data_IF_871693693595
#
_entry.id   IF_871693693595
#
_cell.length_a   1.000
_cell.length_b   1.000
_cell.length_c   1.000
_cell.angle_alpha   90.00
_cell.angle_beta   90.00
_cell.angle_gamma   90.00
#
_symmetry.space_group_name_H-M   'P 1'
#
loop_
_entity.id
_entity.type
_entity.pdbx_description
1 polymer ?
#
# COMPACT_ATOMS: atom_id res chain seq x y z
N UNK A 1 46.76 10.60 64.24
CA UNK A 1 48.23 11.80 63.64
C UNK A 1 47.89 11.91 61.90
N UNK A 2 47.58 12.83 61.41
CA UNK A 2 48.26 13.36 60.30
C UNK A 2 47.94 12.68 59.21
N UNK A 3 47.21 13.46 58.41
CA UNK A 3 46.96 13.56 57.00
C UNK A 3 48.07 14.35 56.47
N UNK A 4 48.91 14.36 55.40
CA UNK A 4 48.17 15.64 54.49
C UNK A 4 48.10 14.99 52.78
N UNK A 5 47.01 15.68 51.96
CA UNK A 5 47.55 16.70 50.83
C UNK A 5 48.42 16.54 50.53
N UNK A 6 48.78 16.05 48.80
CA UNK A 6 47.71 16.25 47.87
C UNK A 6 48.03 16.24 46.25
N UNK A 7 47.31 16.29 45.29
CA UNK A 7 47.54 16.30 43.72
C UNK A 7 48.59 15.47 42.37
N UNK A 8 48.50 14.56 42.34
CA UNK A 8 49.04 14.95 40.62
C UNK A 8 47.74 14.30 39.82
N UNK A 9 47.53 15.09 38.43
CA UNK A 9 46.74 15.09 37.81
C UNK A 9 47.12 13.69 36.60
N UNK A 10 46.22 12.42 36.87
CA UNK A 10 46.51 11.89 35.33
C UNK A 10 45.36 12.11 34.24
N UNK A 11 45.44 12.87 33.14
CA UNK A 11 44.23 13.20 32.10
C UNK A 11 44.46 11.90 31.08
N UNK A 12 43.69 10.73 31.40
CA UNK A 12 43.71 10.01 30.37
C UNK A 12 42.39 10.00 29.83
N UNK A 13 42.86 11.36 28.30
CA UNK A 13 41.88 11.31 27.69
C UNK A 13 41.74 9.83 26.20
N UNK A 14 40.15 9.57 26.53
CA UNK A 14 39.83 8.15 25.81
C UNK A 14 39.40 8.52 24.75
N UNK A 15 40.68 8.54 23.68
CA UNK A 15 40.31 8.68 22.58
C UNK A 15 39.32 7.40 21.70
N UNK A 16 38.07 8.32 21.71
CA UNK A 16 36.98 7.88 20.63
C UNK A 16 37.17 7.37 19.10
N UNK A 17 37.48 6.21 18.47
CA UNK A 17 37.97 5.89 17.55
C UNK A 17 36.26 6.27 17.19
N UNK A 18 36.24 7.12 16.33
CA UNK A 18 35.29 7.49 15.03
C UNK A 18 35.22 6.69 14.09
N UNK A 19 35.12 5.08 14.07
CA UNK A 19 34.98 4.01 13.15
C UNK A 19 33.62 5.28 11.98
N UNK A 20 33.95 5.52 10.91
CA UNK A 20 33.87 5.72 9.74
C UNK A 20 32.87 4.21 9.09
N UNK A 21 31.92 4.51 9.38
CA UNK A 21 30.67 3.32 8.64
C UNK A 21 30.81 3.20 7.33
N UNK A 22 31.75 2.86 6.73
CA UNK A 22 31.90 2.76 5.31
C UNK A 22 30.16 2.62 4.97
N UNK A 23 29.28 3.34 4.28
CA UNK A 23 28.04 3.27 3.74
C UNK A 23 28.32 2.28 1.84
N UNK A 24 27.96 0.63 2.31
CA UNK A 24 28.36 0.17 1.40
C UNK A 24 27.61 0.54 0.19
N UNK A 25 28.38 0.24 -0.60
CA UNK A 25 27.47 1.05 -2.15
C UNK A 25 26.12 0.12 -2.27
N UNK A 26 25.45 1.10 -2.80
CA UNK A 26 23.74 0.80 -2.96
C UNK A 26 24.03 -0.16 -4.25
N UNK A 27 23.31 -1.04 -4.41
CA UNK A 27 23.55 -2.31 -5.21
C UNK A 27 23.25 -1.63 -6.60
N UNK A 28 23.34 -1.66 -7.75
CA UNK A 28 22.49 -1.35 -9.14
C UNK A 28 21.63 -2.80 -9.41
N UNK A 29 20.39 -2.33 -8.86
CA UNK A 29 19.13 -3.21 -9.14
C UNK A 29 18.84 -3.34 -10.30
N UNK A 30 18.48 -4.22 -11.22
CA UNK A 30 17.83 -4.64 -11.95
C UNK A 30 16.18 -4.13 -11.42
N UNK A 31 15.26 -3.80 -11.94
CA UNK A 31 13.64 -3.47 -11.62
C UNK A 31 13.49 -5.16 -10.84
N UNK A 32 12.62 -5.03 -9.90
CA UNK A 32 12.41 -6.87 -9.70
C UNK A 32 10.69 -7.04 -10.47
N UNK A 33 10.60 -8.12 -10.71
CA UNK A 33 9.46 -8.61 -11.20
C UNK A 33 8.23 -8.86 -10.11
N UNK A 34 7.42 -7.68 -9.76
CA UNK A 34 6.44 -7.85 -8.77
C UNK A 34 4.87 -8.45 -8.87
N UNK A 35 4.49 -8.67 -7.99
CA UNK A 35 2.69 -9.25 -8.08
C UNK A 35 1.83 -8.67 -6.83
N UNK A 36 1.03 -7.63 -7.47
CA UNK A 36 0.27 -7.02 -6.56
C UNK A 36 -0.84 -8.44 -6.30
N UNK A 37 -1.62 -8.04 -4.77
CA UNK A 37 -2.50 -8.88 -4.03
C UNK A 37 -3.41 -7.50 -3.37
N UNK A 38 -4.79 -8.14 -3.13
CA UNK A 38 -5.79 -7.81 -2.51
C UNK A 38 -6.42 -8.74 -1.81
N UNK A 39 -5.80 -8.93 -0.31
CA UNK A 39 -6.52 -10.50 0.29
C UNK A 39 -5.77 -11.61 -0.34
N UNK A 40 -6.57 -12.43 -0.92
CA UNK A 40 -6.14 -13.52 -1.12
C UNK A 40 -6.73 -13.22 -3.57
N UNK A 41 -6.65 -12.43 -4.14
CA UNK A 41 -7.24 -12.07 -5.13
C UNK A 41 -5.97 -11.12 -5.87
N UNK A 42 -5.45 -11.69 -7.24
CA UNK A 42 -4.84 -10.52 -7.84
C UNK A 42 -5.88 -9.72 -8.86
N UNK A 43 -7.46 -9.86 -8.65
CA UNK A 43 -8.12 -9.24 -9.64
C UNK A 43 -9.10 -10.11 -10.08
N UNK A 44 -9.46 -9.82 -10.85
CA UNK A 44 -10.45 -10.70 -12.17
C UNK A 44 -11.77 -10.08 -11.49
N UNK A 45 -12.59 -11.36 -12.48
CA UNK A 45 -14.36 -11.46 -11.81
C UNK A 45 -14.57 -12.05 -10.45
N UNK A 46 -14.43 -10.91 -9.92
CA UNK A 46 -15.24 -11.57 -8.05
C UNK A 46 -17.29 -11.60 -7.65
N UNK A 47 -17.43 -12.75 -7.07
CA UNK A 47 -18.57 -12.45 -6.80
C UNK A 47 -18.81 -11.29 -5.44
N UNK A 48 -19.88 -11.03 -5.29
CA UNK A 48 -20.01 -9.86 -4.55
C UNK A 48 -19.67 -10.40 -2.56
N UNK A 49 -19.71 -11.74 -2.72
CA UNK A 49 -19.63 -12.63 -1.25
C UNK A 49 -18.40 -12.94 -1.20
N UNK A 50 -17.30 -12.88 -2.11
CA UNK A 50 -15.90 -13.08 -1.81
C UNK A 50 -15.33 -11.72 -1.93
N UNK A 51 -15.96 -10.63 -2.73
CA UNK A 51 -15.35 -9.53 -2.49
C UNK A 51 -15.77 -8.56 -1.43
N UNK A 52 -16.33 -8.59 -0.51
CA UNK A 52 -16.58 -8.16 0.31
C UNK A 52 -15.87 -8.42 1.94
N UNK A 53 -15.80 -9.58 2.09
CA UNK A 53 -14.66 -10.06 3.04
C UNK A 53 -13.34 -9.32 2.37
N UNK A 54 -12.77 -9.05 1.18
CA UNK A 54 -11.95 -8.71 0.34
C UNK A 54 -11.42 -7.00 -0.06
N UNK A 55 -12.74 -6.08 1.24
CA UNK A 55 -12.36 -5.23 1.09
C UNK A 55 -12.11 -4.74 3.09
N UNK A 56 -12.12 -5.65 3.84
CA UNK A 56 -10.99 -5.42 5.16
C UNK A 56 -9.70 -5.95 4.94
N UNK A 57 -9.49 -6.71 3.39
CA UNK A 57 -8.22 -7.14 3.65
C UNK A 57 -6.88 -6.24 3.15
N UNK A 58 -5.28 -6.39 3.68
CA UNK A 58 -4.68 -6.09 2.97
C UNK A 58 -4.02 -5.73 1.80
N UNK A 59 -3.81 -4.81 1.18
CA UNK A 59 -3.15 -4.70 -0.17
C UNK A 59 -1.56 -5.34 -0.27
N UNK A 60 -1.20 -6.18 -0.59
CA UNK A 60 0.10 -6.55 -0.53
C UNK A 60 0.83 -6.93 -1.80
N UNK A 61 1.90 -6.91 -1.95
CA UNK A 61 3.03 -7.26 -3.13
C UNK A 61 4.59 -7.74 -2.77
N UNK A 62 4.31 -8.84 -4.00
CA UNK A 62 6.02 -9.93 -3.72
C UNK A 62 6.31 -9.70 -5.11
N UNK A 63 7.72 -9.89 -5.20
CA UNK A 63 8.63 -10.54 -6.40
C UNK A 63 8.56 -12.29 -6.05
N UNK A 64 9.21 -11.99 -7.41
CA UNK A 64 9.64 -13.55 -7.77
C UNK A 64 9.98 -14.37 -6.85
N UNK A 65 11.14 -13.60 -5.82
CA UNK A 65 11.37 -14.52 -4.77
C UNK A 65 10.95 -14.33 -3.29
N UNK A 66 9.34 -14.22 -3.43
CA UNK A 66 8.55 -14.19 -2.66
C UNK A 66 9.04 -13.02 -1.25
N UNK A 67 9.75 -12.01 -1.79
CA UNK A 67 9.60 -11.01 -0.74
C UNK A 67 8.88 -10.13 -0.77
N UNK A 68 8.40 -9.80 0.52
CA UNK A 68 7.27 -8.97 0.79
C UNK A 68 7.83 -7.31 0.83
N UNK A 69 6.83 -6.36 0.10
CA UNK A 69 7.48 -4.95 0.15
C UNK A 69 6.84 -4.39 1.12
N UNK A 70 6.98 -3.20 1.59
CA UNK A 70 6.28 -2.28 2.22
C UNK A 70 5.46 -1.28 1.25
N UNK A 71 3.93 -1.23 1.52
CA UNK A 71 3.31 -0.26 1.12
C UNK A 71 3.78 1.27 1.17
N UNK A 72 3.68 1.50 0.18
CA UNK A 72 3.83 3.32 0.39
C UNK A 72 2.75 4.52 0.03
N UNK A 73 2.36 4.02 -1.16
CA UNK A 73 1.11 4.58 -1.59
C UNK A 73 -0.19 3.80 -2.25
N UNK A 74 -1.28 4.08 -2.54
CA UNK A 74 -2.08 3.27 -3.49
C UNK A 74 -3.16 4.19 -3.97
N UNK A 75 -3.97 3.90 -4.77
CA UNK A 75 -5.05 4.94 -5.28
C UNK A 75 -6.43 3.70 -5.82
N UNK A 76 -7.27 4.05 -4.56
CA UNK A 76 -8.52 3.38 -4.66
C UNK A 76 -9.73 3.97 -5.90
N UNK A 77 -10.05 3.12 -6.83
CA UNK A 77 -11.06 3.79 -7.73
C UNK A 77 -12.20 3.33 -7.70
N UNK A 78 -13.20 3.51 -7.79
CA UNK A 78 -14.53 2.85 -7.44
C UNK A 78 -15.27 3.38 -8.82
N UNK A 79 -16.02 2.45 -9.47
CA UNK A 79 -17.04 2.96 -10.74
C UNK A 79 -18.25 1.92 -10.54
N UNK A 80 -19.03 2.59 -10.08
CA UNK A 80 -20.47 2.02 -10.20
C UNK A 80 -21.51 2.57 -11.63
N UNK A 81 -22.16 1.16 -12.09
CA UNK A 81 -22.79 1.31 -13.16
C UNK A 81 -24.40 1.55 -13.13
N UNK A 82 -25.06 2.25 -12.49
CA UNK A 82 -26.36 2.68 -12.52
C UNK A 82 -27.17 2.60 -13.52
N UNK A 83 -28.58 2.10 -13.28
CA UNK A 83 -29.45 2.17 -14.59
C UNK A 83 -31.00 2.81 -13.81
N UNK A 84 -30.91 3.37 -14.60
CA UNK A 84 -32.10 4.80 -14.37
C UNK A 84 -33.18 4.51 -15.68
N UNK A 85 -34.60 5.34 -15.12
CA UNK A 85 -35.26 5.32 -16.41
C UNK A 85 -35.58 6.58 -16.61
N UNK A 86 -35.87 7.23 -17.88
CA UNK A 86 -35.67 8.53 -18.69
C UNK A 86 -37.27 8.89 -18.06
N UNK A 87 -37.27 9.83 -17.64
CA UNK A 87 -38.74 10.15 -17.58
C UNK A 87 -39.71 10.28 -18.52
N UNK A 88 -39.08 11.12 -19.62
CA UNK A 88 -39.61 11.20 -20.76
C UNK A 88 -39.96 10.10 -21.72
N UNK A 89 -38.77 9.44 -21.79
CA UNK A 89 -39.10 8.09 -22.90
C UNK A 89 -39.57 7.05 -22.15
N UNK A 90 -39.18 6.60 -21.17
CA UNK A 90 -39.25 5.46 -20.46
C UNK A 90 -38.20 4.36 -20.44
N UNK A 91 -37.36 4.80 -21.61
CA UNK A 91 -36.46 3.63 -21.94
C UNK A 91 -35.33 3.44 -20.38
N UNK A 92 -34.77 2.55 -20.12
CA UNK A 92 -33.61 2.25 -19.14
C UNK A 92 -32.33 2.67 -19.56
N UNK A 93 -31.90 3.91 -19.17
CA UNK A 93 -30.45 4.30 -19.49
C UNK A 93 -29.43 3.76 -18.61
N UNK A 94 -28.08 3.83 -18.57
CA UNK A 94 -26.83 3.36 -18.04
C UNK A 94 -26.37 4.38 -18.06
N UNK A 95 -25.60 4.82 -16.59
CA UNK A 95 -24.59 6.06 -16.19
C UNK A 95 -23.44 5.50 -15.07
N UNK A 96 -22.95 5.40 -15.72
CA UNK A 96 -21.38 5.46 -15.11
C UNK A 96 -20.53 6.89 -14.08
N UNK A 97 -20.45 6.12 -12.50
CA UNK A 97 -19.80 7.53 -12.08
C UNK A 97 -18.37 6.75 -11.30
N UNK A 98 -17.59 7.85 -10.99
CA UNK A 98 -16.38 7.38 -10.65
C UNK A 98 -16.24 7.86 -9.52
N UNK A 99 -15.80 7.61 -8.27
CA UNK A 99 -14.98 7.97 -7.16
C UNK A 99 -13.72 7.15 -6.70
N UNK A 100 -12.98 7.69 -5.68
CA UNK A 100 -11.95 6.90 -5.34
C UNK A 100 -11.20 8.16 -4.08
N UNK A 101 -9.78 7.34 -3.49
CA UNK A 101 -9.39 7.93 -2.79
C UNK A 101 -7.48 7.60 -3.05
N UNK A 102 -6.76 8.61 -2.70
CA UNK A 102 -5.07 8.20 -2.10
C UNK A 102 -5.46 7.82 -1.04
N UNK A 103 -4.72 6.72 -0.65
CA UNK A 103 -4.12 6.08 0.38
C UNK A 103 -2.47 5.82 0.25
N UNK A 104 -2.37 6.45 1.78
CA UNK A 104 -0.72 6.76 1.78
C UNK A 104 -0.13 5.72 3.13
N UNK A 105 1.24 5.26 3.27
CA UNK A 105 1.27 4.54 4.39
C UNK A 105 0.85 3.55 5.04
N UNK A 106 -0.20 3.26 4.06
CA UNK A 106 -1.59 1.85 4.22
C UNK A 106 -1.54 0.98 3.50
N UNK A 107 -1.19 -0.48 4.48
CA UNK A 107 -1.81 -1.54 2.64
C UNK A 107 -3.49 -1.20 3.25
N UNK A 108 -4.28 -1.06 3.52
CA UNK A 108 -5.76 -1.18 4.18
C UNK A 108 -6.45 0.34 3.65
N UNK A 109 -7.45 -0.06 3.06
CA UNK A 109 -8.34 1.00 2.91
C UNK A 109 -8.74 1.83 3.89
N UNK A 110 -8.96 3.11 3.71
CA UNK A 110 -9.58 4.18 4.67
C UNK A 110 -10.86 3.56 5.26
N UNK A 111 -11.48 3.52 6.52
CA UNK A 111 -12.21 2.68 7.30
C UNK A 111 -13.92 3.19 6.42
N UNK A 112 -13.33 4.98 6.17
CA UNK A 112 -14.73 5.59 5.96
C UNK A 112 -14.79 5.09 4.45
N UNK A 113 -13.65 4.86 3.50
CA UNK A 113 -13.93 3.44 2.25
C UNK A 113 -14.70 2.66 2.64
N UNK A 114 -13.93 1.68 3.36
CA UNK A 114 -14.54 0.28 3.86
C UNK A 114 -15.99 0.04 4.04
N UNK A 115 -16.35 0.99 4.90
CA UNK A 115 -17.60 0.92 5.17
C UNK A 115 -18.53 1.44 4.15
N UNK A 116 -18.44 2.73 3.30
CA UNK A 116 -18.73 2.92 1.67
C UNK A 116 -19.23 2.01 1.06
N UNK A 117 -17.78 1.50 0.47
CA UNK A 117 -17.97 -0.09 -0.49
C UNK A 117 -19.14 -0.84 -0.50
N UNK A 118 -19.40 -1.51 1.88
CA UNK A 118 -19.77 -2.23 2.04
C UNK A 118 -21.32 -1.63 1.92
N UNK A 119 -21.65 -0.67 1.55
CA UNK A 119 -23.08 -0.11 1.57
C UNK A 119 -23.45 0.10 0.06
N UNK A 120 -22.63 0.19 -0.77
CA UNK A 120 -23.11 1.22 -2.06
C UNK A 120 -22.80 0.12 -3.25
N UNK A 121 -21.82 -1.08 -2.85
CA UNK A 121 -21.22 -2.06 -4.26
C UNK A 121 -21.89 -2.87 -4.39
N UNK A 122 -22.04 -2.92 -5.90
CA UNK A 122 -23.36 -3.86 -6.50
C UNK A 122 -22.56 -4.77 -7.50
N UNK A 123 -23.58 -5.68 -8.06
CA UNK A 123 -23.29 -6.17 -9.55
C UNK A 123 -22.78 -5.55 -10.97
N UNK A 124 -21.85 -5.74 -11.32
CA UNK A 124 -21.35 -4.89 -12.92
C UNK A 124 -20.65 -3.20 -12.48
N UNK A 125 -20.47 -3.44 -10.80
CA UNK A 125 -19.43 -1.99 -10.41
C UNK A 125 -17.69 -2.77 -10.74
N UNK A 126 -17.45 -1.69 -11.14
CA UNK A 126 -15.74 -1.93 -10.87
C UNK A 126 -14.77 -1.18 -9.64
N UNK A 127 -14.20 -2.37 -8.72
CA UNK A 127 -13.11 -1.72 -8.24
C UNK A 127 -11.75 -1.67 -8.85
N UNK A 128 -10.83 -0.80 -9.00
CA UNK A 128 -9.38 -0.23 -9.11
C UNK A 128 -8.27 0.09 -8.10
N UNK A 129 -7.65 -0.82 -7.55
CA UNK A 129 -6.30 -0.73 -6.86
C UNK A 129 -5.09 -0.32 -7.80
N UNK A 130 -5.11 1.27 -8.39
CA UNK A 130 -3.78 1.99 -9.10
C UNK A 130 -2.99 2.17 -8.28
N UNK A 131 -1.56 2.24 -9.18
CA UNK A 131 -0.82 3.73 -8.59
C UNK A 131 -0.24 2.94 -7.35
N UNK A 132 0.02 1.61 -7.32
CA UNK A 132 0.65 0.87 -6.13
C UNK A 132 2.49 1.47 -6.25
N UNK A 133 2.60 2.57 -5.44
CA UNK A 133 3.67 2.15 -4.96
C UNK A 133 4.36 1.78 -3.49
N UNK A 134 5.62 0.79 -3.60
CA UNK A 134 6.40 0.34 -2.88
C UNK A 134 7.53 0.11 -2.64
N UNK A 135 7.97 0.11 -1.16
CA UNK A 135 9.39 0.74 -0.78
C UNK A 135 10.05 -1.26 -0.36
N UNK A 136 11.23 -1.12 -0.79
CA UNK A 136 12.13 -2.40 -0.35
C UNK A 136 12.50 -1.99 0.79
N UNK A 137 13.87 -3.01 1.66
CA UNK A 137 13.99 -2.55 2.27
C UNK A 137 15.12 -2.00 2.47
N UNK A 138 15.91 -1.59 1.44
CA UNK A 138 16.67 -0.51 1.20
C UNK A 138 16.37 0.61 1.21
N UNK A 139 15.22 1.10 1.00
CA UNK A 139 14.37 2.12 0.80
C UNK A 139 14.30 2.63 -0.40
N UNK A 140 14.35 1.73 -1.60
CA UNK A 140 14.08 2.17 -3.24
C UNK A 140 12.70 1.72 -3.41
N UNK A 141 11.91 2.52 -4.43
CA UNK A 141 10.74 2.48 -4.38
C UNK A 141 10.26 2.13 -5.47
N UNK A 142 9.15 1.32 -5.98
CA UNK A 142 8.86 0.37 -7.02
C UNK A 142 7.47 0.49 -7.51
N UNK A 143 6.72 0.72 -8.38
CA UNK A 143 5.86 0.73 -9.27
C UNK A 143 5.29 -1.12 -9.08
N UNK A 144 4.14 -1.25 -8.85
CA UNK A 144 4.11 -2.52 -8.82
C UNK A 144 2.71 -3.04 -9.81
N UNK A 145 2.13 -3.83 -9.94
CA UNK A 145 0.99 -3.83 -11.00
C UNK A 145 -0.04 -3.77 -10.50
N UNK A 146 -1.46 -2.73 -11.01
CA UNK A 146 -2.89 -2.57 -10.42
C UNK A 146 -3.70 -3.84 -10.25
N UNK A 147 -4.78 -3.90 -9.40
CA UNK A 147 -5.24 -5.06 -8.83
C UNK A 147 -6.92 -4.45 -9.87
N UNK A 148 -7.57 -4.97 -10.50
CA UNK A 148 -8.75 -4.46 -11.06
C UNK A 148 -9.77 -5.57 -10.89
N UNK A 149 -11.07 -5.32 -10.01
CA UNK A 149 -11.86 -6.02 -9.47
C UNK A 149 -13.06 -5.56 -10.24
N UNK A 150 -14.08 -6.93 -11.46
CA UNK A 150 -15.55 -6.68 -11.91
C UNK A 150 -16.30 -7.45 -10.48
N UNK A 151 -17.49 -6.39 -10.58
CA UNK A 151 -18.01 -7.76 -9.64
C UNK A 151 -19.25 -8.18 -10.43
N UNK A 152 -19.36 -9.40 -9.91
CA UNK A 152 -20.28 -10.05 -10.95
C UNK A 152 -21.91 -10.65 -10.08
#
# INVERSE_FOLDING_TARGET
MKQPRLLILVAATLFTLAGNAQEKPKPTLKPPVLQSFWGKTKGGDLPLDLLLPTIDSAIWVIDDKKVKYHISRFILVYKSKDKFEDEKTGEIKTRFNTSGANVSNSPYLPANWQKNLYEIVKKEDEILITDIIVKDKFGYYYTAPDIKIKVL
#
